data_IF_216543184173
#
_entry.id   IF_216543184173
#
_cell.length_a   1.000
_cell.length_b   1.000
_cell.length_c   1.000
_cell.angle_alpha   90.00
_cell.angle_beta   90.00
_cell.angle_gamma   90.00
#
_symmetry.space_group_name_H-M   'P 1'
#
loop_
_entity.id
_entity.type
_entity.pdbx_description
1 polymer ?
#
# COMPACT_ATOMS: atom_id res chain seq x y z
N UNK A 1 -6.25 8.35 22.58
CA UNK A 1 -5.53 7.65 21.58
C UNK A 1 -5.74 8.24 20.34
N UNK A 2 -4.44 8.84 19.54
CA UNK A 2 -3.99 9.57 18.37
C UNK A 2 -4.16 8.67 17.54
N UNK A 3 -5.04 8.67 16.44
CA UNK A 3 -5.68 8.32 15.11
C UNK A 3 -4.09 8.46 14.53
N UNK A 4 -3.55 7.13 13.67
CA UNK A 4 -2.38 7.30 12.91
C UNK A 4 -2.63 8.32 11.45
N UNK A 5 -1.32 8.79 11.26
CA UNK A 5 -2.14 9.87 9.69
C UNK A 5 -2.66 9.02 8.73
N UNK A 6 -2.05 8.07 8.62
CA UNK A 6 -2.52 7.25 7.44
C UNK A 6 -4.82 6.90 7.69
N UNK A 7 -4.91 7.09 8.73
CA UNK A 7 -6.30 7.32 8.84
C UNK A 7 -7.22 8.65 8.23
N UNK A 8 -6.50 9.27 7.85
CA UNK A 8 -6.95 10.95 7.14
C UNK A 8 -6.86 10.09 5.41
N UNK A 9 -6.15 9.32 5.28
CA UNK A 9 -6.28 9.00 3.55
C UNK A 9 -7.33 8.11 3.39
N UNK A 10 -8.42 7.83 4.18
CA UNK A 10 -9.38 7.31 3.84
C UNK A 10 -9.33 5.59 3.08
N UNK A 11 -8.29 4.82 3.47
CA UNK A 11 -8.34 3.50 3.35
C UNK A 11 -9.13 2.62 3.61
N UNK A 12 -9.19 2.17 2.61
CA UNK A 12 -10.84 1.42 3.08
C UNK A 12 -10.28 -0.40 3.09
N UNK A 13 -9.94 -0.78 3.87
CA UNK A 13 -10.03 -2.67 3.51
C UNK A 13 -10.72 -2.94 3.63
N UNK A 14 -12.16 -2.63 3.67
CA UNK A 14 -13.49 -3.82 3.98
C UNK A 14 -13.71 -5.15 2.80
N UNK A 15 -12.80 -4.68 1.28
CA UNK A 15 -12.97 -5.37 0.04
C UNK A 15 -11.91 -6.20 0.15
N UNK A 16 -11.35 -5.94 1.63
CA UNK A 16 -9.91 -7.15 1.36
C UNK A 16 -10.39 -8.12 2.41
N UNK A 17 -10.85 -9.80 1.46
CA UNK A 17 -11.39 -11.06 2.28
C UNK A 17 -10.56 -11.62 2.74
N UNK A 18 -9.21 -11.60 2.67
CA UNK A 18 -7.70 -12.09 3.09
C UNK A 18 -6.83 -11.58 4.18
N UNK A 19 -6.70 -11.95 4.82
CA UNK A 19 -6.33 -12.17 5.99
C UNK A 19 -4.78 -11.11 5.84
N UNK A 20 -4.42 -9.83 6.93
CA UNK A 20 -3.25 -9.35 6.26
C UNK A 20 -2.74 -8.30 7.08
N UNK A 21 -1.46 -8.02 7.71
CA UNK A 21 -1.15 -7.25 8.16
C UNK A 21 -0.57 -6.19 7.65
N UNK A 22 -0.32 -4.80 8.44
CA UNK A 22 -0.12 -3.64 8.28
C UNK A 22 0.68 -2.75 9.43
N UNK A 23 1.72 -2.50 8.93
CA UNK A 23 3.08 -1.53 9.56
C UNK A 23 2.79 -0.66 9.01
N UNK A 24 2.64 0.24 10.09
CA UNK A 24 2.64 2.26 9.91
C UNK A 24 4.27 2.74 10.53
N UNK A 25 5.06 3.72 9.81
CA UNK A 25 5.88 4.22 9.98
C UNK A 25 6.30 5.48 9.78
N UNK A 26 6.24 6.96 10.29
CA UNK A 26 6.29 7.98 10.32
C UNK A 26 7.97 8.29 9.30
N UNK A 27 7.58 9.09 8.06
CA UNK A 27 8.64 9.40 6.78
C UNK A 27 8.77 10.23 6.25
N UNK A 28 9.64 11.39 6.41
CA UNK A 28 9.70 12.68 5.25
C UNK A 28 8.34 13.43 5.85
N UNK A 29 7.93 13.89 6.88
CA UNK A 29 6.93 14.79 7.11
C UNK A 29 5.76 14.11 6.29
N UNK A 30 5.52 12.46 6.44
CA UNK A 30 4.69 11.84 5.84
C UNK A 30 4.58 10.13 6.42
N UNK A 31 4.00 9.61 5.74
CA UNK A 31 4.27 7.84 6.21
C UNK A 31 4.16 7.38 5.39
N UNK A 32 4.52 5.94 5.75
CA UNK A 32 4.52 4.37 4.86
C UNK A 32 3.97 3.86 5.72
N UNK A 33 2.69 2.62 4.73
CA UNK A 33 2.42 1.77 5.33
C UNK A 33 2.98 0.61 4.58
N UNK A 34 3.11 -0.25 5.34
CA UNK A 34 3.83 -1.74 4.79
C UNK A 34 2.53 -3.17 4.61
N UNK A 35 1.63 -3.54 3.84
CA UNK A 35 0.64 -4.13 3.69
C UNK A 35 1.42 -5.57 3.60
N UNK A 36 0.98 -6.76 4.16
CA UNK A 36 1.32 -8.13 3.93
C UNK A 36 0.35 -8.97 3.60
N UNK A 37 0.11 -9.58 2.41
CA UNK A 37 -1.48 -10.74 2.44
C UNK A 37 -1.29 -11.50 2.23
N UNK A 38 -1.47 -12.82 2.79
CA UNK A 38 -1.88 -14.04 3.31
C UNK A 38 -1.55 -14.97 1.88
N UNK A 39 -1.24 -13.93 0.73
CA UNK A 39 -0.97 -14.76 -0.52
C UNK A 39 0.46 -14.71 -0.62
N UNK A 40 1.14 -13.94 -0.12
CA UNK A 40 2.78 -13.63 -0.15
C UNK A 40 2.89 -12.61 -0.42
N UNK A 41 1.92 -12.04 -1.36
CA UNK A 41 2.37 -10.79 -1.92
C UNK A 41 1.95 -9.43 -1.00
N UNK A 42 2.80 -8.10 -1.27
CA UNK A 42 2.43 -7.08 -0.17
C UNK A 42 2.69 -5.78 -0.53
N UNK A 43 2.22 -4.88 -0.04
CA UNK A 43 2.01 -3.14 -0.58
C UNK A 43 3.33 -2.15 0.19
N UNK A 44 3.83 -1.40 -0.74
CA UNK A 44 4.23 -0.39 -0.04
C UNK A 44 3.57 1.18 -0.20
N UNK A 45 2.59 1.76 1.03
CA UNK A 45 1.82 2.54 0.78
C UNK A 45 2.46 3.70 1.02
N UNK A 46 3.08 4.80 0.41
CA UNK A 46 3.82 6.18 1.02
C UNK A 46 3.37 7.39 0.32
N UNK A 47 3.06 8.11 1.34
CA UNK A 47 2.71 9.63 1.30
C UNK A 47 3.28 11.04 1.74
N UNK A 48 4.50 11.16 1.34
CA UNK A 48 5.60 11.87 2.02
C UNK A 48 6.41 12.92 1.49
N UNK A 49 6.80 13.41 1.35
CA UNK A 49 7.30 14.72 1.07
C UNK A 49 8.52 14.38 -0.09
N UNK A 50 9.08 13.32 -0.73
CA UNK A 50 9.66 12.78 -1.35
C UNK A 50 9.33 11.29 -2.01
N UNK A 51 7.78 11.33 -2.13
CA UNK A 51 7.02 10.26 -2.68
C UNK A 51 6.57 11.07 -4.21
N UNK A 52 5.60 10.66 -5.11
CA UNK A 52 5.01 11.00 -6.04
C UNK A 52 3.65 10.74 -5.59
N UNK A 53 3.05 11.69 -5.07
CA UNK A 53 1.82 12.06 -4.00
C UNK A 53 1.54 10.81 -3.13
N UNK A 54 0.58 10.14 -3.55
CA UNK A 54 -0.04 8.74 -2.63
C UNK A 54 0.33 7.68 -4.05
N UNK A 55 1.89 7.32 -3.30
CA UNK A 55 2.47 5.79 -4.04
C UNK A 55 2.47 4.69 -3.33
N UNK A 56 1.95 3.44 -4.55
CA UNK A 56 2.09 2.46 -4.24
C UNK A 56 3.34 1.29 -5.09
N UNK A 57 4.13 0.52 -4.38
CA UNK A 57 4.84 -0.41 -5.09
C UNK A 57 4.01 -1.61 -4.17
N UNK A 58 4.00 -2.82 -5.28
CA UNK A 58 3.69 -4.23 -4.46
C UNK A 58 5.11 -4.44 -4.56
N UNK A 59 5.14 -5.84 -2.95
CA UNK A 59 5.99 -6.14 -2.93
C UNK A 59 6.08 -7.74 -2.77
N UNK A 60 7.34 -8.68 -3.21
CA UNK A 60 6.95 -9.78 -2.80
C UNK A 60 7.13 -10.43 -1.55
N UNK A 61 7.09 -11.88 -1.45
CA UNK A 61 7.48 -12.45 -0.18
C UNK A 61 8.41 -11.81 0.71
N UNK A 62 9.70 -11.35 0.36
CA UNK A 62 10.53 -11.09 0.99
C UNK A 62 10.53 -9.52 1.51
N UNK A 63 9.11 -9.08 1.18
CA UNK A 63 8.77 -7.87 0.98
C UNK A 63 10.16 -6.68 0.48
N UNK A 64 10.51 -7.18 -0.56
CA UNK A 64 11.01 -6.43 -2.00
C UNK A 64 9.92 -6.05 -3.20
N UNK A 65 10.08 -4.84 -3.45
CA UNK A 65 9.33 -4.35 -4.58
C UNK A 65 9.63 -5.99 -5.89
N UNK A 66 8.63 -5.59 -6.16
CA UNK A 66 8.62 -6.92 -7.82
C UNK A 66 8.05 -5.97 -8.59
N UNK A 67 8.40 -6.25 -9.84
CA UNK A 67 7.47 -5.44 -11.36
C UNK A 67 7.15 -6.60 -12.29
N UNK A 68 6.92 -7.97 -11.20
CA UNK A 68 6.68 -9.32 -12.37
C UNK A 68 4.89 -9.72 -11.99
N UNK A 69 4.17 -8.57 -11.84
CA UNK A 69 2.87 -8.92 -11.74
C UNK A 69 2.52 -8.40 -12.17
N UNK A 70 0.64 -8.80 -12.92
CA UNK A 70 0.34 -8.23 -13.26
C UNK A 70 -0.34 -6.89 -13.38
N UNK A 71 -0.63 -6.70 -12.16
CA UNK A 71 -0.85 -5.25 -11.46
C UNK A 71 -0.13 -4.22 -11.63
N UNK A 72 1.24 -4.01 -12.00
CA UNK A 72 2.11 -2.65 -12.37
C UNK A 72 3.74 -3.25 -12.85
N UNK A 73 4.06 -3.15 -13.90
CA UNK A 73 5.27 -3.17 -14.08
C UNK A 73 6.52 -2.00 -13.50
N UNK A 74 5.83 -1.05 -12.74
CA UNK A 74 6.68 0.23 -12.03
C UNK A 74 5.88 0.25 -10.81
N UNK A 75 6.40 1.90 -10.15
CA UNK A 75 5.51 2.60 -9.11
C UNK A 75 4.46 3.30 -9.39
N UNK A 76 3.29 3.17 -9.00
CA UNK A 76 1.92 3.91 -9.33
C UNK A 76 2.13 4.83 -8.22
N UNK A 77 2.63 5.86 -8.67
CA UNK A 77 2.22 7.39 -8.34
C UNK A 77 0.78 8.04 -8.55
N UNK A 78 0.77 9.15 -7.68
CA UNK A 78 -0.13 10.26 -7.86
C UNK A 78 -2.04 9.49 -7.81
N UNK A 79 -1.50 8.56 -6.72
CA UNK A 79 -3.25 7.62 -7.00
C UNK A 79 -4.30 8.57 -5.81
N UNK A 80 -5.49 8.45 -6.16
CA UNK A 80 -6.37 8.77 -5.73
C UNK A 80 -6.45 7.98 -4.20
N UNK A 81 -7.46 8.31 -3.12
CA UNK A 81 -7.65 6.83 -2.35
C UNK A 81 -8.62 5.73 -2.78
N UNK A 82 -9.13 6.05 -3.80
CA UNK A 82 -10.18 5.30 -4.53
C UNK A 82 -9.16 4.51 -5.55
N UNK A 83 -8.29 4.77 -5.98
CA UNK A 83 -7.17 4.16 -6.59
C UNK A 83 -6.59 3.60 -6.12
N UNK A 84 -5.77 3.66 -4.93
CA UNK A 84 -4.73 2.88 -3.82
C UNK A 84 -5.84 1.97 -3.24
N UNK A 85 -7.15 2.00 -2.52
CA UNK A 85 -8.27 1.07 -2.31
C UNK A 85 -8.54 0.08 -3.14
N UNK A 86 -8.88 0.19 -4.76
CA UNK A 86 -8.30 -0.65 -5.76
C UNK A 86 -7.20 -1.48 -5.82
N UNK A 87 -6.22 -0.95 -6.05
CA UNK A 87 -4.78 -1.38 -6.01
C UNK A 87 -4.86 -2.73 -4.93
N UNK A 88 -4.87 -1.88 -3.53
CA UNK A 88 -4.65 -2.99 -2.62
C UNK A 88 -5.51 -4.36 -2.50
N UNK A 89 -6.81 -4.16 -2.84
CA UNK A 89 -7.65 -4.94 -3.39
C UNK A 89 -6.85 -6.29 -4.24
N UNK A 90 -6.84 -5.59 -5.51
CA UNK A 90 -6.01 -6.24 -6.35
C UNK A 90 -4.98 -7.44 -6.20
N UNK A 91 -4.02 -6.70 -5.36
CA UNK A 91 -3.05 -6.95 -4.82
C UNK A 91 -2.93 -8.43 -4.35
N UNK A 92 -4.25 -8.12 -2.97
CA UNK A 92 -4.87 -9.18 -2.27
C UNK A 92 -5.42 -10.34 -2.45
N UNK A 93 -5.44 -10.10 -4.08
CA UNK A 93 -6.29 -11.73 -5.20
C UNK A 93 -5.14 -11.79 -6.10
N UNK A 94 -3.25 -11.43 -5.99
CA UNK A 94 -2.92 -12.20 -6.54
C UNK A 94 -2.51 -13.43 -6.44
#
# INVERSE_FOLDING_TARGET
>A
MEKPKWYSMKINTLNIKKDFTVESKAVYNGYQLIFMFSNGYGASVVEHDHSKGLEIAVLDSNNKITYDTPITDDVLGYLTDEEANTTLERISKL
#
